data_IF_732136120906
#
_entry.id   IF_732136120906
#
_cell.length_a   1.000
_cell.length_b   1.000
_cell.length_c   1.000
_cell.angle_alpha   90.00
_cell.angle_beta   90.00
_cell.angle_gamma   90.00
#
_symmetry.space_group_name_H-M   'P 1'
#
loop_
_entity.id
_entity.type
_entity.pdbx_description
1 polymer ?
#
# COMPACT_ATOMS: atom_id res chain seq x y z
N UNK A 1 -13.11 7.39 2.55
CA UNK A 1 -12.69 6.43 2.25
C UNK A 1 -11.05 6.68 3.31
N UNK A 2 -10.33 5.79 3.78
CA UNK A 2 -9.73 6.09 4.62
C UNK A 2 -7.99 5.73 3.84
N UNK A 3 -6.98 5.61 4.66
CA UNK A 3 -5.90 5.10 3.68
C UNK A 3 -5.55 4.46 5.30
N UNK A 4 -5.21 2.85 4.90
CA UNK A 4 -4.57 2.12 5.88
C UNK A 4 -2.79 1.96 5.43
N UNK A 5 -1.96 2.04 5.92
CA UNK A 5 -0.71 2.09 5.78
C UNK A 5 0.20 1.74 6.59
N UNK A 6 1.64 0.86 5.93
CA UNK A 6 2.45 0.39 6.77
C UNK A 6 4.28 1.26 6.55
N UNK A 7 4.69 1.23 8.06
CA UNK A 7 5.85 2.18 7.50
C UNK A 7 7.07 1.53 8.38
N UNK A 8 8.68 1.29 7.95
CA UNK A 8 9.39 0.90 8.37
C UNK A 8 10.52 2.02 8.85
N UNK A 9 10.48 2.84 7.82
CA UNK A 9 11.51 3.75 8.36
C UNK A 9 11.07 5.31 8.44
N UNK A 10 9.59 5.34 8.46
CA UNK A 10 8.40 6.61 8.42
C UNK A 10 8.48 7.30 7.19
N UNK A 11 8.77 6.78 6.11
CA UNK A 11 8.71 7.50 4.61
C UNK A 11 7.45 7.46 4.04
N UNK A 12 6.76 6.01 4.41
CA UNK A 12 5.39 6.17 4.01
C UNK A 12 4.67 6.62 5.36
N UNK A 13 4.51 7.23 6.57
CA UNK A 13 4.07 7.84 7.34
C UNK A 13 4.06 8.92 7.22
N UNK A 14 5.44 9.73 6.04
CA UNK A 14 5.28 11.11 6.05
C UNK A 14 4.92 11.57 4.83
N UNK A 15 4.37 10.75 3.84
CA UNK A 15 3.47 10.48 2.32
C UNK A 15 2.32 10.96 3.17
N UNK A 16 1.72 10.12 4.05
CA UNK A 16 -0.04 9.92 4.41
C UNK A 16 -0.21 11.06 5.36
N UNK A 17 0.29 11.54 5.86
CA UNK A 17 0.63 12.98 6.77
C UNK A 17 -0.10 14.39 6.03
N UNK A 18 1.07 14.36 4.70
CA UNK A 18 0.79 15.12 3.85
C UNK A 18 -0.69 15.43 2.89
N UNK A 19 -1.39 14.20 3.52
CA UNK A 19 -2.88 14.00 2.94
C UNK A 19 -4.29 14.43 3.68
N UNK A 20 -4.74 15.03 3.23
CA UNK A 20 -6.07 15.29 3.93
C UNK A 20 -6.92 14.05 4.54
N UNK A 21 -6.65 12.85 4.34
CA UNK A 21 -7.46 11.97 4.35
C UNK A 21 -7.47 11.36 5.60
N UNK A 22 -8.32 10.63 6.23
CA UNK A 22 -8.48 9.81 7.60
C UNK A 22 -7.60 8.51 7.50
N UNK A 23 -6.49 8.46 8.26
CA UNK A 23 -5.51 6.99 8.06
C UNK A 23 -5.16 6.62 9.14
N UNK A 24 -4.92 4.93 9.13
CA UNK A 24 -4.30 4.16 10.36
C UNK A 24 -3.03 3.67 9.87
N UNK A 25 -2.20 3.48 11.12
CA UNK A 25 -0.75 2.24 10.31
C UNK A 25 -1.49 1.43 11.10
N UNK A 26 -0.64 0.42 10.42
CA UNK A 26 -0.68 -0.82 10.94
C UNK A 26 0.94 -0.85 11.81
N UNK A 27 0.76 -1.78 12.87
CA UNK A 27 1.96 -1.83 13.78
C UNK A 27 2.43 -3.06 13.79
N UNK A 28 3.77 -3.34 13.70
CA UNK A 28 4.20 -4.31 13.73
C UNK A 28 4.13 -5.93 14.76
N UNK A 29 3.92 -5.44 15.88
CA UNK A 29 3.08 -5.67 16.76
C UNK A 29 1.95 -6.09 17.19
N UNK A 30 1.25 -5.42 16.52
CA UNK A 30 -0.21 -5.13 16.52
C UNK A 30 -1.10 -5.17 15.16
N UNK A 31 -0.70 -5.73 14.21
CA UNK A 31 -1.31 -5.89 12.66
C UNK A 31 -2.77 -6.26 12.17
N UNK A 32 -3.46 -7.13 13.39
CA UNK A 32 -4.86 -7.65 13.51
C UNK A 32 -5.60 -6.91 13.61
N UNK A 33 -6.36 -5.89 12.92
CA UNK A 33 -7.37 -5.01 13.34
C UNK A 33 -8.58 -5.32 12.26
N UNK A 34 -9.57 -4.54 12.51
CA UNK A 34 -10.46 -4.86 11.12
C UNK A 34 -10.49 -3.19 10.84
N UNK A 35 -10.62 -3.39 9.45
CA UNK A 35 -10.86 -1.84 8.66
C UNK A 35 -12.48 -1.86 9.05
N UNK A 36 -13.39 -2.08 8.52
CA UNK A 36 -14.83 -1.89 9.03
C UNK A 36 -15.34 -1.03 7.93
N UNK A 37 -14.51 -0.68 7.07
CA UNK A 37 -14.71 0.43 5.75
C UNK A 37 -13.86 0.47 4.73
N UNK A 38 -14.45 1.03 3.57
CA UNK A 38 -13.59 1.08 2.60
C UNK A 38 -12.09 1.49 2.50
N UNK A 39 -11.17 1.34 1.68
CA UNK A 39 -10.02 1.74 2.12
C UNK A 39 -9.05 1.60 1.06
N UNK A 40 -7.62 2.42 1.22
CA UNK A 40 -6.63 2.52 0.17
C UNK A 40 -5.60 1.50 0.79
N UNK A 41 -4.69 1.05 0.66
CA UNK A 41 -3.51 0.12 1.30
C UNK A 41 -2.54 1.19 0.51
N UNK A 42 -1.66 1.88 1.49
CA UNK A 42 -0.19 2.37 1.14
C UNK A 42 1.02 1.50 1.63
N UNK A 43 1.81 1.03 0.76
CA UNK A 43 2.78 -0.05 1.13
C UNK A 43 3.95 0.19 0.17
N UNK A 44 5.05 0.22 1.40
CA UNK A 44 6.48 0.58 0.71
C UNK A 44 7.01 -0.93 0.28
N UNK A 45 7.98 -0.56 -0.15
CA UNK A 45 8.28 -2.07 -1.08
C UNK A 45 9.81 -2.09 0.15
N UNK A 46 9.98 -3.44 0.54
CA UNK A 46 10.92 -4.42 0.82
C UNK A 46 11.15 -5.92 0.00
N UNK A 47 12.52 -6.28 -0.28
CA UNK A 47 12.88 -7.60 -0.44
C UNK A 47 13.94 -7.76 0.26
N UNK A 48 14.26 -9.14 0.49
CA UNK A 48 15.43 -9.73 0.99
C UNK A 48 16.25 -9.62 0.09
N UNK A 49 17.59 -9.11 0.83
CA UNK A 49 18.53 -8.98 -0.78
C UNK A 49 19.63 -10.09 -0.77
N UNK A 50 19.06 -11.34 -0.11
CA UNK A 50 19.53 -12.22 -0.54
C UNK A 50 19.59 -12.87 -1.50
N UNK A 51 20.29 -13.65 -2.41
CA UNK A 51 20.49 -13.73 -3.64
C UNK A 51 19.41 -15.16 -3.57
N UNK A 52 18.42 -15.27 -4.36
CA UNK A 52 17.10 -15.65 -5.06
C UNK A 52 15.90 -15.76 -3.97
N UNK A 53 16.21 -14.77 -3.01
CA UNK A 53 15.27 -14.47 -1.90
C UNK A 53 13.98 -13.11 -2.66
N UNK A 54 13.52 -13.56 -3.87
CA UNK A 54 12.51 -12.49 -3.88
C UNK A 54 11.05 -12.28 -3.32
N UNK A 55 11.17 -12.29 -2.19
CA UNK A 55 9.73 -12.49 -1.46
C UNK A 55 10.20 -10.96 -0.37
N UNK A 56 8.83 -10.23 -0.52
CA UNK A 56 8.87 -9.44 0.60
C UNK A 56 8.06 -9.94 1.73
N UNK A 57 7.45 -11.23 1.45
CA UNK A 57 6.60 -11.84 3.03
C UNK A 57 7.43 -11.15 4.42
N UNK A 58 9.06 -11.96 4.31
CA UNK A 58 9.37 -12.09 5.81
C UNK A 58 9.65 -10.78 6.60
N UNK A 59 9.69 -9.28 5.28
CA UNK A 59 9.86 -8.16 6.40
C UNK A 59 8.24 -7.61 6.28
N UNK A 60 7.95 -8.04 5.60
CA UNK A 60 6.34 -6.96 5.33
C UNK A 60 5.05 -8.09 5.96
N UNK A 61 5.51 -9.06 6.51
CA UNK A 61 4.31 -9.92 7.33
C UNK A 61 3.47 -9.05 7.64
N UNK A 62 3.30 -8.13 8.59
CA UNK A 62 2.62 -7.36 9.00
C UNK A 62 1.12 -6.68 8.08
N UNK A 63 1.52 -6.76 6.46
CA UNK A 63 0.88 -5.87 5.58
C UNK A 63 0.11 -7.38 5.64
N UNK A 64 0.46 -8.84 5.34
CA UNK A 64 -0.03 -9.72 4.29
C UNK A 64 -1.15 -10.00 5.86
N UNK A 65 -0.49 -10.21 7.40
CA UNK A 65 -1.45 -10.76 8.16
C UNK A 65 -2.62 -9.42 8.30
N UNK A 66 -2.83 -8.50 8.43
CA UNK A 66 -3.21 -7.08 8.01
C UNK A 66 -4.47 -7.34 7.31
N UNK A 67 -3.93 -7.79 5.92
CA UNK A 67 -4.88 -8.07 4.35
C UNK A 67 -5.20 -9.58 5.05
N UNK A 68 -5.27 -10.62 5.34
CA UNK A 68 -5.85 -11.70 5.90
C UNK A 68 -6.77 -11.64 6.68
N UNK A 69 -6.40 -10.95 7.93
CA UNK A 69 -7.25 -10.65 9.37
C UNK A 69 -8.89 -10.57 9.04
N UNK A 70 -10.02 -11.17 9.24
CA UNK A 70 -11.42 -10.82 8.95
C UNK A 70 -11.71 -10.79 7.59
N UNK A 71 -12.18 -9.82 7.18
CA UNK A 71 -12.65 -9.03 6.13
C UNK A 71 -11.88 -8.12 5.23
N UNK A 72 -10.56 -8.02 6.12
CA UNK A 72 -10.20 -6.43 5.19
C UNK A 72 -9.92 -6.95 3.81
N UNK A 73 -9.52 -7.50 3.25
CA UNK A 73 -9.14 -7.93 1.88
C UNK A 73 -10.31 -7.24 1.34
N UNK A 74 -11.47 -7.72 1.50
CA UNK A 74 -12.88 -7.58 0.73
C UNK A 74 -13.11 -5.39 0.68
N UNK A 75 -12.86 -5.12 1.65
CA UNK A 75 -12.71 -3.54 2.08
C UNK A 75 -11.67 -3.08 1.34
N UNK A 76 -10.41 -3.01 0.74
CA UNK A 76 -9.49 -2.65 0.07
C UNK A 76 -9.73 -2.88 -1.14
N UNK A 77 -10.14 -1.30 -1.53
CA UNK A 77 -10.30 -0.76 -2.65
C UNK A 77 -9.30 -0.64 -3.93
N UNK A 78 -7.83 -0.63 -3.63
CA UNK A 78 -6.52 -0.52 -4.42
C UNK A 78 -5.44 -0.47 -3.54
N UNK A 79 -4.24 -0.74 -4.34
CA UNK A 79 -3.18 -0.70 -3.53
C UNK A 79 -1.70 0.58 -3.92
N UNK A 80 -1.48 0.91 -3.09
CA UNK A 80 -0.58 2.33 -3.50
C UNK A 80 0.71 1.44 -3.10
N UNK A 81 1.40 1.31 -4.13
CA UNK A 81 3.09 1.27 -3.90
C UNK A 81 3.89 2.27 -3.58
N UNK A 82 4.43 2.20 -2.65
CA UNK A 82 6.12 3.22 -2.36
C UNK A 82 7.26 2.39 -2.57
N UNK A 83 8.42 2.93 -3.63
CA UNK A 83 9.60 2.08 -3.59
C UNK A 83 10.98 3.99 -4.26
N UNK A 84 11.23 2.79 -4.46
CA UNK A 84 12.75 3.13 -5.14
C UNK A 84 13.08 3.08 -7.08
N UNK A 85 12.89 3.61 -7.66
CA UNK A 85 13.20 3.17 -9.09
C UNK A 85 14.59 2.40 -9.46
N UNK A 86 15.32 3.17 -8.62
CA UNK A 86 16.62 2.34 -8.95
C UNK A 86 16.83 0.54 -8.49
N UNK A 87 15.67 0.08 -8.16
CA UNK A 87 15.56 -0.94 -8.18
C UNK A 87 14.98 -2.04 -9.07
N UNK A 88 15.15 -1.28 -10.09
CA UNK A 88 14.21 -1.57 -11.70
C UNK A 88 12.81 -2.68 -11.34
N UNK A 89 13.28 -4.00 -11.77
CA UNK A 89 12.28 -4.84 -11.73
C UNK A 89 11.34 -4.87 -10.35
N UNK A 90 12.19 -4.91 -9.24
CA UNK A 90 11.34 -4.74 -7.62
C UNK A 90 11.13 -3.99 -7.39
N UNK A 91 10.92 -2.69 -8.35
CA UNK A 91 10.06 -1.28 -8.16
C UNK A 91 9.03 -2.01 -7.12
N UNK A 92 8.24 -0.55 -6.25
CA UNK A 92 6.94 -1.55 -6.19
C UNK A 92 6.44 -3.30 -5.86
N UNK A 93 8.20 -3.71 -5.21
CA UNK A 93 7.44 -5.00 -5.44
C UNK A 93 6.33 -5.88 -4.11
N UNK A 94 6.49 -5.41 -3.03
CA UNK A 94 5.51 -5.82 -2.25
C UNK A 94 4.45 -5.04 -2.64
N UNK A 95 3.62 -4.51 -3.47
CA UNK A 95 2.45 -3.86 -3.83
C UNK A 95 2.43 -4.67 -4.99
N UNK A 96 3.12 -5.77 -6.23
CA UNK A 96 2.88 -6.93 -7.06
C UNK A 96 2.59 -8.08 -6.49
N UNK A 97 3.28 -7.88 -5.11
CA UNK A 97 3.22 -9.85 -3.98
C UNK A 97 1.59 -9.54 -3.57
N UNK A 98 0.97 -8.20 -2.79
CA UNK A 98 -0.26 -8.15 -2.39
C UNK A 98 -1.07 -8.15 -3.98
N UNK A 99 -1.29 -7.37 -4.39
CA UNK A 99 -1.88 -7.81 -5.83
C UNK A 99 -2.06 -8.89 -6.55
N UNK A 100 -1.17 -9.57 -6.60
CA UNK A 100 -1.10 -10.84 -6.55
C UNK A 100 -2.06 -12.41 -5.71
N UNK A 101 -1.46 -11.83 -4.24
CA UNK A 101 -1.96 -13.30 -3.58
C UNK A 101 -3.30 -12.31 -3.46
N UNK A 102 -4.01 -11.26 -3.16
CA UNK A 102 -5.22 -11.04 -2.60
C UNK A 102 -6.21 -10.39 -4.02
N UNK A 103 -5.47 -10.56 -5.34
CA UNK A 103 -6.33 -9.94 -6.58
C UNK A 103 -6.92 -8.46 -6.26
N UNK A 104 -6.60 -7.40 -5.71
CA UNK A 104 -6.61 -6.21 -5.51
C UNK A 104 -5.69 -5.31 -7.00
N UNK A 105 -6.52 -4.34 -7.62
CA UNK A 105 -5.61 -3.96 -8.24
C UNK A 105 -4.23 -3.00 -7.70
N UNK A 106 -3.11 -2.23 -8.15
CA UNK A 106 -2.55 -1.48 -7.95
C UNK A 106 -2.98 -0.31 -8.55
N UNK A 107 -3.17 1.10 -8.09
CA UNK A 107 -3.80 1.89 -8.21
C UNK A 107 -3.12 3.42 -8.72
N UNK A 108 -2.00 3.16 -7.90
CA UNK A 108 -0.49 4.01 -7.81
C UNK A 108 0.38 3.91 -7.47
N UNK A 109 1.70 4.42 -8.22
CA UNK A 109 3.05 4.39 -7.34
C UNK A 109 3.48 5.59 -7.02
N UNK A 110 4.48 5.69 -6.45
CA UNK A 110 5.77 6.98 -5.85
C UNK A 110 6.82 6.70 -5.71
N UNK A 111 7.84 7.27 -4.89
CA UNK A 111 8.91 7.15 -4.61
C UNK A 111 8.87 7.50 -3.35
N UNK A 112 9.85 7.24 -2.40
CA UNK A 112 10.30 7.53 -1.19
C UNK A 112 9.19 8.52 -0.57
N UNK A 113 8.94 8.97 0.12
CA UNK A 113 7.66 10.47 0.45
C UNK A 113 6.92 11.08 -0.08
N UNK A 114 7.09 10.81 -1.02
CA UNK A 114 6.02 11.34 -2.57
C UNK A 114 6.20 12.68 -2.94
N UNK A 115 5.42 13.24 -3.70
CA UNK A 115 5.55 14.69 -4.07
C UNK A 115 4.22 15.46 -3.95
N UNK A 116 4.13 16.66 -3.50
CA UNK A 116 2.98 17.39 -4.03
C UNK A 116 1.75 16.60 -4.67
N UNK A 117 2.74 16.28 -5.77
CA UNK A 117 1.57 15.89 -6.65
C UNK A 117 1.16 14.65 -7.05
N UNK A 118 2.01 13.47 -5.70
CA UNK A 118 1.30 12.26 -5.82
C UNK A 118 0.36 12.27 -4.32
N UNK A 119 0.39 13.15 -3.45
CA UNK A 119 -0.68 13.43 -2.61
C UNK A 119 -2.05 13.76 -3.45
N UNK A 120 -2.23 14.89 -4.09
CA UNK A 120 -2.80 14.77 -4.95
C UNK A 120 -3.91 13.55 -6.20
N UNK A 121 -2.78 12.98 -6.21
CA UNK A 121 -3.43 12.09 -7.59
C UNK A 121 -3.70 10.78 -6.41
N UNK A 122 -3.25 10.47 -5.20
CA UNK A 122 -4.03 9.64 -4.15
C UNK A 122 -5.37 9.82 -3.68
N UNK A 123 -5.13 11.33 -3.18
CA UNK A 123 -6.54 12.01 -3.15
C UNK A 123 -7.44 12.01 -4.12
N UNK A 124 -6.96 12.25 -5.46
CA UNK A 124 -8.10 11.94 -6.38
C UNK A 124 -8.90 10.60 -6.41
N UNK A 125 -7.68 9.65 -6.74
CA UNK A 125 -8.19 8.19 -6.95
C UNK A 125 -8.63 7.72 -5.52
N UNK A 126 -8.81 8.04 -4.34
CA UNK A 126 -9.55 7.59 -3.50
C UNK A 126 -10.89 8.43 -3.55
N UNK A 127 -11.13 9.54 -4.18
CA UNK A 127 -12.70 9.82 -4.20
C UNK A 127 -13.05 9.15 -5.35
N UNK A 128 -12.58 8.65 -6.42
CA UNK A 128 -12.87 8.01 -7.61
C UNK A 128 -13.39 6.95 -7.26
N UNK A 129 -12.44 5.88 -6.14
CA UNK A 129 -12.84 4.87 -6.04
C UNK A 129 -14.18 5.09 -4.86
N UNK A 130 -14.24 5.99 -3.93
CA UNK A 130 -15.61 5.92 -3.09
C UNK A 130 -17.00 6.33 -4.68
N UNK A 131 -16.59 7.15 -5.74
CA UNK A 131 -17.71 6.97 -6.18
C UNK A 131 -17.97 5.78 -7.27
N UNK A 132 -17.56 4.70 -7.36
CA UNK A 132 -17.35 3.74 -7.54
C UNK A 132 -16.54 3.75 -9.06
N UNK A 133 -15.71 4.00 -9.09
CA UNK A 133 -14.58 4.33 -10.79
C UNK A 133 -14.15 2.79 -10.92
N UNK A 134 -13.76 2.56 -11.16
CA UNK A 134 -12.60 1.35 -11.71
C UNK A 134 -11.04 1.63 -12.36
N UNK A 135 -9.99 1.39 -11.22
CA UNK A 135 -8.66 2.58 -11.73
C UNK A 135 -8.14 1.32 -11.60
N UNK A 136 -7.32 1.37 -12.17
CA UNK A 136 -5.84 0.13 -12.03
C UNK A 136 -4.77 1.29 -13.18
N UNK A 137 -3.40 1.09 -12.48
CA UNK A 137 -2.41 1.21 -13.12
C UNK A 137 -1.87 0.80 -13.75
N UNK A 138 -1.80 0.95 -15.18
CA UNK A 138 -1.39 0.90 -16.30
C UNK A 138 -0.08 0.66 -16.60
N UNK A 139 0.39 -0.85 -16.78
CA UNK A 139 1.55 -1.88 -16.96
C UNK A 139 2.45 -1.30 -18.26
#
# INVERSE_FOLDING_TARGET
MKLIYFSITGQTRRFVNKTNLEHEEILPNDPEFEANEDFLIIVPSYADETPGAEKSMDIMDPVFEFMSYANNAQYCKGIVGTGNRNFASLYIFTAKELSAQFQIPIVYDFEFNGTPSDVAAVEDIAARLESGANISLKS
#
